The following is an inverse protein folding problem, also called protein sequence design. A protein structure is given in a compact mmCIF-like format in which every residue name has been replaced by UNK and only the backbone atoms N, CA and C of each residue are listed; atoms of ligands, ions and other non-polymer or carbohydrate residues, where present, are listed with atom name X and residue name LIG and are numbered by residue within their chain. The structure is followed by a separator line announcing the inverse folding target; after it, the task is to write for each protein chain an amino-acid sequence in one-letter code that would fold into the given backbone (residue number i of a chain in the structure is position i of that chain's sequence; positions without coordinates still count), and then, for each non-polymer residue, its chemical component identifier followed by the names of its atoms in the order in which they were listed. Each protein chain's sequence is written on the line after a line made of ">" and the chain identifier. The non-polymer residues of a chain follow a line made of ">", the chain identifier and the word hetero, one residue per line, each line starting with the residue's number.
data_IF_923815778295
#
_entry.id   IF_923815778295
#
_cell.length_a   1.000
_cell.length_b   1.000
_cell.length_c   1.000
_cell.angle_alpha   90.00
_cell.angle_beta   90.00
_cell.angle_gamma   90.00
#
_symmetry.space_group_name_H-M   'P 1'
#
loop_
_entity.id
_entity.type
_entity.pdbx_description
1 polymer ?
#
# COMPACT_ATOMS: atom_id res chain seq x y z
N UNK A 1 26.21 4.60 -8.42
CA UNK A 1 24.96 3.12 -8.29
C UNK A 1 23.82 4.09 -8.70
N UNK A 2 23.08 3.03 -9.67
CA UNK A 2 21.82 3.56 -9.96
C UNK A 2 20.79 2.99 -8.72
N UNK A 3 19.84 4.05 -7.39
CA UNK A 3 19.08 3.97 -6.86
C UNK A 3 17.96 3.07 -8.34
N UNK A 4 16.94 1.76 -7.38
CA UNK A 4 15.99 1.65 -7.75
C UNK A 4 14.87 2.42 -7.92
N UNK A 5 14.07 2.67 -9.08
CA UNK A 5 12.94 3.39 -8.57
C UNK A 5 12.29 2.92 -7.62
N UNK A 6 11.31 4.28 -7.16
CA UNK A 6 10.06 3.52 -6.50
C UNK A 6 8.92 3.55 -7.06
N UNK A 7 8.76 2.28 -6.83
CA UNK A 7 7.46 1.38 -7.17
C UNK A 7 7.14 1.93 -6.09
N UNK A 8 5.35 1.91 -6.03
CA UNK A 8 4.30 1.33 -5.25
C UNK A 8 3.40 1.17 -5.81
N UNK A 9 2.75 0.20 -4.89
CA UNK A 9 1.37 -0.57 -5.07
C UNK A 9 0.24 -0.31 -4.62
N UNK A 10 -0.44 0.54 -4.78
CA UNK A 10 -2.00 0.98 -3.79
C UNK A 10 -2.92 0.61 -4.19
N UNK A 11 -3.98 0.14 -3.90
CA UNK A 11 -5.19 -0.61 -4.50
C UNK A 11 -6.39 0.19 -3.23
N UNK A 12 -7.43 1.13 -3.64
CA UNK A 12 -8.49 1.67 -2.99
C UNK A 12 -9.72 2.14 -3.54
N UNK A 13 -10.66 1.47 -3.21
CA UNK A 13 -11.76 2.09 -4.00
C UNK A 13 -12.30 2.76 -4.48
N UNK A 14 -11.85 3.98 -3.54
CA UNK A 14 -12.01 5.17 -3.14
C UNK A 14 -11.17 6.37 -4.45
N UNK A 15 -11.40 6.34 -5.13
CA UNK A 15 -10.85 7.23 -6.18
C UNK A 15 -10.12 8.41 -5.93
N UNK A 16 -10.92 9.03 -5.36
CA UNK A 16 -10.17 10.51 -4.43
C UNK A 16 -9.36 10.48 -3.57
N UNK A 17 -9.43 9.57 -2.61
CA UNK A 17 -8.38 9.15 -1.69
C UNK A 17 -7.15 8.76 -2.22
N UNK A 18 -7.41 8.14 -3.40
CA UNK A 18 -5.99 7.73 -4.44
C UNK A 18 -5.35 8.52 -4.49
N UNK A 19 -5.66 9.06 -5.08
CA UNK A 19 -5.73 10.70 -6.08
C UNK A 19 -4.66 11.42 -5.06
N UNK A 20 -5.52 11.72 -3.81
CA UNK A 20 -4.72 12.68 -2.69
C UNK A 20 -3.40 12.05 -2.18
N UNK A 21 -3.71 10.76 -1.89
CA UNK A 21 -2.14 9.85 -1.60
C UNK A 21 -0.84 10.22 -2.81
N UNK A 22 -1.37 9.89 -3.91
CA UNK A 22 -0.72 10.06 -5.06
C UNK A 22 0.17 11.19 -5.34
N UNK A 23 -0.80 12.09 -5.21
CA UNK A 23 -0.48 13.63 -5.39
C UNK A 23 0.72 14.08 -4.28
N UNK A 24 0.75 13.52 -2.64
CA UNK A 24 1.22 13.85 -1.77
C UNK A 24 2.72 12.94 -2.06
N UNK A 25 2.48 11.53 -2.19
CA UNK A 25 3.64 11.15 -2.77
C UNK A 25 4.55 11.51 -3.93
N UNK A 26 3.70 12.29 -5.00
CA UNK A 26 4.98 12.65 -5.98
C UNK A 26 5.16 13.95 -5.81
N UNK A 27 4.53 14.36 -4.78
CA UNK A 27 5.20 16.07 -4.40
C UNK A 27 6.60 15.90 -3.54
N UNK A 28 6.81 14.84 -3.54
CA UNK A 28 8.35 14.48 -2.39
C UNK A 28 8.87 13.82 -3.31
N UNK A 29 8.65 13.06 -3.97
CA UNK A 29 9.46 12.02 -4.80
C UNK A 29 8.66 11.83 -6.62
N UNK A 30 9.05 12.76 -7.12
CA UNK A 30 8.44 13.14 -8.40
C UNK A 30 8.47 11.72 -9.18
N UNK A 31 9.64 10.76 -9.31
CA UNK A 31 9.75 9.82 -10.37
C UNK A 31 9.15 8.30 -9.80
N UNK A 32 8.61 8.93 -8.66
CA UNK A 32 8.00 7.40 -8.10
C UNK A 32 6.93 7.26 -9.27
N UNK A 33 6.64 5.88 -9.09
CA UNK A 33 5.65 5.02 -10.09
C UNK A 33 4.36 4.39 -9.24
N UNK A 34 3.33 4.31 -9.59
CA UNK A 34 2.51 4.10 -8.75
C UNK A 34 1.37 3.60 -9.97
N UNK A 35 1.38 1.99 -9.06
CA UNK A 35 0.38 1.30 -9.78
C UNK A 35 -0.77 0.72 -8.90
N UNK A 36 -1.68 1.39 -9.59
CA UNK A 36 -2.95 2.19 -8.92
C UNK A 36 -3.75 0.91 -9.11
N UNK A 37 -4.88 0.04 -8.31
CA UNK A 37 -5.83 -0.63 -8.95
C UNK A 37 -7.20 -0.29 -7.84
N UNK A 38 -8.22 -0.67 -8.14
CA UNK A 38 -9.81 -0.28 -7.44
C UNK A 38 -10.41 -1.11 -6.89
N UNK A 39 -9.75 -2.57 -6.85
CA UNK A 39 -9.90 -3.59 -6.00
C UNK A 39 -8.89 -4.90 -5.26
N UNK A 40 -8.99 -5.48 -4.49
CA UNK A 40 -7.85 -6.21 -4.24
C UNK A 40 -7.60 -7.32 -5.20
N UNK A 41 -8.78 -8.06 -5.74
CA UNK A 41 -8.39 -9.15 -6.55
C UNK A 41 -7.40 -8.35 -8.04
N UNK A 42 -7.63 -7.84 -8.39
CA UNK A 42 -6.68 -6.90 -9.81
C UNK A 42 -4.96 -6.57 -8.93
N UNK A 43 -4.83 -6.09 -7.60
CA UNK A 43 -3.62 -5.81 -7.03
C UNK A 43 -3.15 -6.97 -6.99
N UNK A 44 -3.49 -8.05 -6.35
CA UNK A 44 -3.46 -9.80 -6.34
C UNK A 44 -2.79 -10.27 -7.58
N UNK A 45 -3.41 -10.32 -8.38
CA UNK A 45 -3.16 -10.96 -9.97
C UNK A 45 -2.18 -9.94 -10.93
N UNK A 46 -2.20 -8.63 -10.42
CA UNK A 46 -0.69 -8.19 -10.82
C UNK A 46 0.44 -8.35 -9.96
N UNK A 47 0.12 -8.76 -8.94
CA UNK A 47 1.39 -8.77 -7.82
C UNK A 47 1.68 -10.44 -8.90
N UNK A 48 0.53 -11.02 -8.33
CA UNK A 48 1.19 -13.10 -9.07
C UNK A 48 1.84 -13.06 -10.13
N UNK A 49 1.38 -11.75 -11.19
CA UNK A 49 2.22 -11.67 -12.73
C UNK A 49 3.23 -10.91 -12.68
N UNK A 50 3.37 -10.70 -11.83
CA UNK A 50 4.75 -9.61 -11.94
C UNK A 50 6.52 -10.49 -11.48
N UNK A 51 7.42 -9.90 -12.39
CA UNK A 51 8.36 -10.72 -11.97
C UNK A 51 8.72 -10.06 -11.10
N UNK A 52 9.87 -11.16 -10.30
CA UNK A 52 10.41 -10.54 -9.07
C UNK A 52 11.33 -9.28 -8.79
N UNK A 53 11.94 -8.55 -10.08
CA UNK A 53 12.93 -7.56 -10.00
C UNK A 53 11.53 -6.17 -10.28
N UNK A 54 10.80 -7.06 -10.78
CA UNK A 54 9.24 -5.58 -10.48
C UNK A 54 8.57 -5.48 -9.56
N UNK A 55 8.42 -5.80 -8.81
CA UNK A 55 7.76 -6.01 -7.73
C UNK A 55 7.86 -4.37 -7.18
N UNK A 56 7.01 -3.85 -6.56
CA UNK A 56 7.30 -2.76 -5.99
C UNK A 56 7.81 -2.72 -4.49
N UNK A 57 8.19 -1.87 -3.98
CA UNK A 57 8.90 -1.69 -2.74
C UNK A 57 7.86 -1.10 -1.61
N UNK A 58 6.74 -1.03 -1.74
CA UNK A 58 5.45 -0.48 -0.82
C UNK A 58 4.24 -1.23 -1.25
N UNK A 59 3.59 -1.81 -0.89
CA UNK A 59 2.33 -2.13 -0.84
C UNK A 59 1.09 -1.51 -0.10
N UNK A 60 0.43 -0.35 -0.41
CA UNK A 60 -0.59 0.05 0.36
C UNK A 60 -1.96 -0.01 -0.32
N UNK A 61 -2.83 -0.50 0.85
CA UNK A 61 -4.22 -0.93 0.62
C UNK A 61 -4.85 -0.52 2.00
N UNK A 62 -6.83 -0.66 1.06
CA UNK A 62 -7.42 0.05 1.93
C UNK A 62 -8.45 -1.23 2.41
N UNK A 63 -8.75 -1.12 3.77
CA UNK A 63 -9.16 -2.18 4.27
C UNK A 63 -10.85 -2.18 3.41
N UNK A 64 -11.27 -1.29 3.24
CA UNK A 64 -12.90 -1.76 2.71
C UNK A 64 -12.54 -1.70 1.14
N UNK A 65 -12.87 -2.66 1.01
CA UNK A 65 -12.59 -2.92 -0.85
C UNK A 65 -13.96 -3.97 -1.56
N UNK A 66 -14.47 -3.99 -2.44
CA UNK A 66 -15.44 -4.38 -3.09
C UNK A 66 -14.97 -6.18 -3.44
N UNK A 67 -15.49 -7.10 -2.68
CA UNK A 67 -15.43 -8.44 -2.91
C UNK A 67 -14.28 -9.39 -2.29
N UNK A 68 -13.39 -8.74 -1.98
CA UNK A 68 -12.29 -8.85 -0.90
C UNK A 68 -11.51 -7.42 0.01
N UNK A 69 -11.50 -8.11 1.05
CA UNK A 69 -11.09 -6.57 1.82
C UNK A 69 -9.32 -6.46 1.75
N UNK A 70 -8.67 -5.76 2.47
CA UNK A 70 -7.41 -5.16 2.51
C UNK A 70 -7.08 -6.32 3.47
N UNK A 71 -7.63 -7.25 4.73
CA UNK A 71 -7.22 -8.51 5.26
C UNK A 71 -7.05 -9.39 4.71
N UNK A 72 -7.88 -9.62 3.61
CA UNK A 72 -7.96 -10.61 2.50
C UNK A 72 -7.12 -10.73 1.63
N UNK A 73 -6.54 -9.44 1.15
CA UNK A 73 -5.43 -9.20 0.75
C UNK A 73 -4.34 -9.98 1.07
N UNK A 74 -4.11 -9.30 2.14
CA UNK A 74 -2.93 -9.70 3.04
C UNK A 74 -2.53 -10.93 3.43
N UNK A 75 -3.88 -12.30 3.50
CA UNK A 75 -3.90 -13.36 3.68
C UNK A 75 -3.35 -13.78 2.52
N UNK A 76 -3.62 -13.66 1.40
CA UNK A 76 -3.17 -13.90 0.01
C UNK A 76 -1.86 -14.47 -0.27
N UNK A 77 -1.40 -12.76 -0.17
CA UNK A 77 -0.14 -12.89 -0.38
C UNK A 77 1.01 -13.30 0.87
N UNK A 78 0.72 -13.40 1.84
CA UNK A 78 1.49 -13.82 3.11
C UNK A 78 1.80 -15.36 2.41
N UNK A 79 0.89 -16.03 2.18
CA UNK A 79 0.91 -17.05 1.40
C UNK A 79 2.53 -17.68 0.53
N UNK A 80 2.69 -16.09 -0.29
CA UNK A 80 4.05 -16.34 -0.65
C UNK A 80 5.27 -15.83 -0.56
N UNK A 81 6.30 -16.38 -0.76
CA UNK A 81 7.34 -15.86 0.13
C UNK A 81 8.65 -14.45 -0.25
N UNK A 82 8.19 -14.55 -1.56
CA UNK A 82 8.44 -13.52 -2.11
C UNK A 82 7.99 -11.40 -1.75
N UNK A 83 6.72 -11.65 -1.73
CA UNK A 83 6.07 -10.50 -0.63
C UNK A 83 7.00 -9.90 0.64
N UNK A 84 7.04 -11.27 1.01
CA UNK A 84 7.89 -11.41 2.81
C UNK A 84 8.09 -9.94 2.98
N UNK A 85 9.45 -9.25 2.31
CA UNK A 85 10.78 -8.67 2.01
C UNK A 85 9.61 -6.86 1.59
N UNK A 86 8.37 -7.10 1.22
CA UNK A 86 7.78 -5.77 1.12
C UNK A 86 7.04 -5.02 1.81
N UNK A 87 7.20 -3.94 2.54
CA UNK A 87 6.13 -3.48 3.52
C UNK A 87 4.14 -3.38 3.01
N UNK A 88 3.75 -4.09 4.19
CA UNK A 88 2.37 -3.49 3.45
C UNK A 88 2.16 -2.58 4.56
N UNK A 89 1.06 -1.77 4.52
CA UNK A 89 0.49 -0.75 5.00
C UNK A 89 -0.97 -0.60 4.58
N UNK A 90 -1.59 -0.66 5.17
CA UNK A 90 -3.13 -0.47 5.79
C UNK A 90 -3.08 0.60 6.17
N UNK A 91 -4.44 0.89 5.19
CA UNK A 91 -4.67 2.91 4.66
C UNK A 91 -5.91 3.17 4.50
N UNK A 92 -6.77 2.72 6.32
CA UNK A 92 -8.36 3.28 6.06
C UNK A 92 -9.04 3.89 6.58
N UNK A 93 -9.87 4.49 6.43
CA UNK A 93 -11.02 5.69 7.14
C UNK A 93 -11.20 4.61 8.78
N UNK A 94 -11.49 3.26 8.62
CA UNK A 94 -12.06 2.52 9.65
C UNK A 94 -10.96 3.09 10.69
N UNK A 95 -11.52 3.10 12.11
CA UNK A 95 -10.18 2.43 13.43
C UNK A 95 -10.82 1.64 14.09
N UNK A 96 -11.60 0.12 13.54
CA UNK A 96 -12.27 -0.37 14.66
C UNK A 96 -10.89 -1.59 15.20
N UNK A 97 -11.02 -1.64 16.58
CA UNK A 97 -9.35 -2.67 16.71
C UNK A 97 -9.59 -3.71 15.91
N UNK A 98 -11.53 -4.70 15.77
CA UNK A 98 -10.87 -6.27 15.14
C UNK A 98 -9.96 -6.26 13.62
N UNK A 99 -10.69 -5.12 13.13
CA UNK A 99 -10.15 -4.37 11.57
C UNK A 99 -8.44 -4.18 11.44
N UNK A 100 -7.86 -3.50 12.69
CA UNK A 100 -6.44 -3.60 13.07
C UNK A 100 -6.03 -4.83 13.02
N UNK A 101 -6.69 -5.68 13.89
CA UNK A 101 -5.94 -6.49 14.30
C UNK A 101 -6.01 -7.74 13.80
N UNK A 102 -7.07 -7.68 12.87
CA UNK A 102 -7.23 -8.79 11.50
C UNK A 102 -6.15 -8.43 10.30
N UNK A 103 -5.35 -7.37 10.38
CA UNK A 103 -4.51 -7.12 9.20
C UNK A 103 -3.39 -7.15 9.88
N UNK A 104 -2.27 -6.74 11.25
CA UNK A 104 -1.27 -7.17 11.67
C UNK A 104 -1.39 -8.10 11.84
N UNK A 105 -2.58 -9.36 12.17
CA UNK A 105 -2.51 -10.96 12.38
C UNK A 105 -1.83 -11.59 10.48
N UNK A 106 -2.49 -10.53 9.50
CA UNK A 106 -2.16 -10.92 8.05
C UNK A 106 -1.29 -10.66 7.65
N UNK A 107 -0.17 -9.95 7.94
CA UNK A 107 1.18 -9.34 7.69
C UNK A 107 1.25 -8.39 7.50
N UNK A 108 0.00 -7.01 7.73
CA UNK A 108 0.49 -6.01 7.87
C UNK A 108 1.52 -5.42 8.60
N UNK A 109 2.37 -4.56 7.76
CA UNK A 109 3.62 -3.71 8.58
C UNK A 109 3.01 -2.87 9.81
N UNK A 110 1.93 -2.24 8.87
CA UNK A 110 1.33 -1.25 10.03
C UNK A 110 0.00 -0.88 9.69
N UNK A 111 -0.84 -0.14 10.22
CA UNK A 111 -2.72 -0.29 10.33
C UNK A 111 -2.54 1.24 10.16
N UNK A 112 -2.73 2.00 9.48
CA UNK A 112 -2.93 3.69 9.07
C UNK A 112 -4.44 4.09 9.12
N UNK A 113 -4.48 5.13 10.28
CA UNK A 113 -6.30 5.72 9.74
C UNK A 113 -5.94 6.50 8.86
N UNK A 114 -6.61 7.06 7.53
CA UNK A 114 -6.43 7.85 6.93
C UNK A 114 -6.64 9.35 7.40
N UNK A 115 -5.51 10.26 6.86
CA UNK A 115 -5.73 11.02 7.17
C UNK A 115 -6.46 12.59 6.65
N UNK A 116 -7.41 13.00 7.48
CA UNK A 116 -8.59 14.10 7.00
C UNK A 116 -7.46 15.64 6.47
N UNK A 117 -6.60 15.59 6.47
CA UNK A 117 -6.02 17.57 6.54
C UNK A 117 -4.84 16.86 5.61
N UNK A 118 -4.16 18.39 5.24
CA UNK A 118 -3.14 17.78 3.83
C UNK A 118 -1.73 18.29 4.93
N UNK A 119 -1.51 18.72 6.13
CA UNK A 119 -0.90 18.34 7.02
C UNK A 119 0.12 17.05 7.14
N UNK A 120 -1.00 16.52 8.02
CA UNK A 120 -0.82 15.02 8.32
C UNK A 120 -1.08 13.79 6.94
N UNK A 121 -1.52 14.11 5.86
CA UNK A 121 -1.30 13.44 4.65
C UNK A 121 -0.04 13.58 4.11
N UNK A 122 0.70 14.76 4.18
CA UNK A 122 2.20 15.17 3.61
C UNK A 122 3.24 14.13 4.71
N UNK A 123 2.92 14.62 5.97
CA UNK A 123 3.64 13.54 7.06
C UNK A 123 3.70 12.03 6.36
N UNK A 124 2.27 11.89 6.23
CA UNK A 124 2.18 10.33 6.17
C UNK A 124 3.07 9.90 4.75
N UNK A 125 2.76 10.51 3.62
CA UNK A 125 3.28 10.01 2.25
C UNK A 125 5.06 10.38 2.62
N UNK A 126 5.86 11.74 3.68
CA UNK A 126 7.14 10.99 4.06
C UNK A 126 7.34 9.63 4.40
N UNK A 127 6.62 9.62 5.63
CA UNK A 127 6.76 8.39 6.41
C UNK A 127 6.40 6.58 5.21
N UNK A 128 5.73 6.89 4.47
CA UNK A 128 5.57 6.02 3.70
C UNK A 128 6.78 5.50 2.15
N UNK A 129 7.30 7.01 1.78
CA UNK A 129 8.58 6.78 0.82
C UNK A 129 9.84 6.18 1.91
N UNK A 130 9.75 6.35 3.17
CA UNK A 130 10.76 6.17 3.87
C UNK A 130 10.89 4.35 3.71
N UNK A 131 10.14 3.85 3.92
CA UNK A 131 9.65 2.18 3.95
C UNK A 131 10.74 1.82 2.59
N UNK A 132 10.23 2.56 1.28
CA UNK A 132 10.54 2.41 0.35
C UNK A 132 12.59 3.09 -0.28
N UNK A 133 13.39 2.86 0.99
CA UNK A 133 14.49 3.69 1.07
C UNK A 133 15.43 2.59 1.82
N UNK A 134 15.12 1.69 2.18
CA UNK A 134 15.91 0.80 2.92
C UNK A 134 16.65 -0.02 2.03
N UNK A 135 18.06 0.09 2.32
CA UNK A 135 18.92 -0.78 1.69
C UNK A 135 19.00 -2.12 1.30
#
# INVERSE_FOLDING_TARGET
>A
MKQKPVKILIADDDLEDMELIEEALLRIEPTAELQKFTNGRKAIEYLFSSLDQELPCLIILDYSMPEINGSQVLSKIKEEARYHPIPKIVLSTSNAPLHIHECIANGATEYVVKPDNLKDLNALALKLLAFCQSD
#
